data_IF_547043303138
#
_entry.id   IF_547043303138
#
_cell.length_a   1.000
_cell.length_b   1.000
_cell.length_c   1.000
_cell.angle_alpha   90.00
_cell.angle_beta   90.00
_cell.angle_gamma   90.00
#
_symmetry.space_group_name_H-M   'P 1'
#
loop_
_entity.id
_entity.type
_entity.pdbx_description
1 polymer ?
#
# COMPACT_ATOMS: atom_id res chain seq x y z
N UNK A 1 47.54 -3.89 -83.30
CA UNK A 1 48.19 -2.07 -83.13
C UNK A 1 47.19 -1.64 -83.23
N UNK A 2 47.26 -1.00 -81.43
CA UNK A 2 46.95 0.18 -81.38
C UNK A 2 47.14 0.59 -80.08
N UNK A 3 48.17 1.55 -79.77
CA UNK A 3 48.96 1.93 -78.45
C UNK A 3 47.91 3.32 -78.23
N UNK A 4 47.79 3.48 -77.28
CA UNK A 4 47.39 5.09 -76.70
C UNK A 4 47.45 4.79 -74.93
N UNK A 5 48.37 4.78 -74.59
CA UNK A 5 49.35 6.28 -73.70
C UNK A 5 48.03 6.81 -73.13
N UNK A 6 47.70 6.80 -71.32
CA UNK A 6 48.76 7.26 -70.50
C UNK A 6 47.84 8.71 -70.22
N UNK A 7 47.43 8.50 -68.77
CA UNK A 7 47.42 9.50 -67.41
C UNK A 7 46.91 8.94 -66.00
N UNK A 8 48.00 9.32 -65.50
CA UNK A 8 48.51 9.58 -63.99
C UNK A 8 47.45 10.31 -63.55
N UNK A 9 46.48 10.25 -62.61
CA UNK A 9 46.10 10.72 -61.31
C UNK A 9 46.34 10.27 -60.19
N UNK A 10 47.63 11.03 -59.79
CA UNK A 10 47.67 10.48 -58.36
C UNK A 10 46.46 11.19 -57.01
N UNK A 11 46.14 10.27 -55.86
CA UNK A 11 45.47 10.71 -55.38
C UNK A 11 45.25 10.45 -53.66
N UNK A 12 45.96 10.68 -53.10
CA UNK A 12 46.12 10.55 -51.71
C UNK A 12 45.82 10.23 -50.51
N UNK A 13 46.24 9.28 -49.73
CA UNK A 13 45.89 8.28 -48.60
C UNK A 13 45.77 9.58 -47.72
N UNK A 14 44.42 9.70 -47.02
CA UNK A 14 43.91 9.36 -45.34
C UNK A 14 42.95 8.54 -45.03
N UNK A 15 44.14 8.01 -43.71
CA UNK A 15 43.82 7.31 -42.76
C UNK A 15 42.77 8.25 -41.93
N UNK A 16 41.47 7.94 -41.73
CA UNK A 16 40.81 8.59 -40.71
C UNK A 16 40.79 7.47 -39.64
N UNK A 17 41.17 8.12 -38.59
CA UNK A 17 41.42 7.56 -37.27
C UNK A 17 40.28 8.02 -36.64
N UNK A 18 39.14 6.74 -36.48
CA UNK A 18 38.19 6.94 -35.85
C UNK A 18 38.12 7.11 -34.56
N UNK A 19 38.10 8.04 -33.62
CA UNK A 19 38.22 8.20 -32.25
C UNK A 19 36.65 7.55 -31.96
N UNK A 20 35.83 6.61 -31.55
CA UNK A 20 34.66 6.40 -31.04
C UNK A 20 35.16 7.08 -29.33
N UNK A 21 34.15 8.44 -29.83
CA UNK A 21 33.67 9.51 -28.20
C UNK A 21 32.86 8.11 -27.43
N UNK A 22 33.36 7.70 -26.02
CA UNK A 22 32.85 7.17 -25.20
C UNK A 22 32.00 8.29 -24.81
N UNK A 23 30.53 8.57 -25.22
CA UNK A 23 29.06 8.97 -25.06
C UNK A 23 29.12 8.49 -23.09
N UNK A 24 29.78 8.54 -22.47
CA UNK A 24 29.48 8.50 -20.86
C UNK A 24 28.05 9.31 -20.87
N UNK A 25 27.02 8.51 -21.15
CA UNK A 25 25.16 8.89 -20.94
C UNK A 25 25.41 9.15 -19.30
N UNK A 26 25.39 10.50 -19.11
CA UNK A 26 24.38 10.86 -17.67
C UNK A 26 23.80 10.07 -17.40
N UNK A 27 23.48 9.52 -16.84
CA UNK A 27 22.62 8.77 -15.75
C UNK A 27 22.56 9.69 -15.18
N UNK A 28 21.45 10.49 -15.68
CA UNK A 28 20.48 11.79 -14.94
C UNK A 28 20.15 10.85 -13.39
N UNK A 29 20.83 11.68 -12.77
CA UNK A 29 20.34 11.18 -10.80
C UNK A 29 19.27 11.87 -11.06
N UNK A 30 18.00 10.62 -10.94
CA UNK A 30 16.76 10.57 -10.57
C UNK A 30 17.21 10.70 -8.98
N UNK A 31 15.70 12.13 -8.96
CA UNK A 31 15.90 12.15 -7.67
C UNK A 31 15.37 10.96 -6.30
N UNK A 32 16.33 10.43 -5.90
CA UNK A 32 16.14 9.57 -4.93
C UNK A 32 14.76 9.34 -4.48
N UNK A 33 14.32 8.51 -4.58
CA UNK A 33 12.46 8.25 -4.55
C UNK A 33 12.55 8.69 -2.97
N UNK A 34 11.78 9.89 -2.73
CA UNK A 34 10.88 10.15 -1.47
C UNK A 34 10.91 8.87 -0.55
N UNK A 35 10.49 9.03 0.80
CA UNK A 35 9.60 8.22 1.65
C UNK A 35 8.38 8.19 1.11
N UNK A 36 7.33 7.26 1.17
CA UNK A 36 6.15 7.49 1.49
C UNK A 36 5.37 8.43 2.93
N UNK A 37 4.60 9.66 2.40
CA UNK A 37 4.42 10.74 3.15
C UNK A 37 2.65 10.84 3.70
N UNK A 38 2.51 10.96 4.67
CA UNK A 38 1.38 10.86 5.01
C UNK A 38 0.05 11.33 4.02
N UNK A 39 0.67 12.58 3.60
CA UNK A 39 -0.03 13.72 2.48
C UNK A 39 -0.75 12.72 1.36
N UNK A 40 0.45 11.94 1.16
CA UNK A 40 0.23 11.13 -0.61
C UNK A 40 -0.41 9.96 0.28
N UNK A 41 -0.63 9.25 1.03
CA UNK A 41 -1.38 8.03 1.81
C UNK A 41 -3.28 8.73 1.84
N UNK A 42 -3.53 9.89 2.16
CA UNK A 42 -4.54 10.52 2.53
C UNK A 42 -4.88 11.22 1.41
N UNK A 43 -4.42 11.07 0.22
CA UNK A 43 -4.68 11.28 -1.04
C UNK A 43 -4.15 10.40 -2.26
N UNK A 44 -4.56 8.94 -1.41
CA UNK A 44 -4.56 8.17 -2.37
C UNK A 44 -6.17 7.31 -2.49
N UNK A 45 -5.93 6.58 -3.80
CA UNK A 45 -7.43 5.60 -4.10
C UNK A 45 -7.28 4.60 -3.53
N UNK A 46 -7.70 3.88 -2.45
CA UNK A 46 -7.66 2.60 -2.19
C UNK A 46 -8.65 1.52 -3.06
N UNK A 47 -8.51 0.41 -3.32
CA UNK A 47 -9.14 -0.67 -3.93
C UNK A 47 -9.61 -1.34 -2.86
N UNK A 48 -10.92 -1.59 -2.40
CA UNK A 48 -11.32 -2.46 -1.63
C UNK A 48 -11.61 -3.68 -1.83
N UNK A 49 -11.48 -4.31 -3.73
CA UNK A 49 -11.82 -4.92 -4.48
C UNK A 49 -13.40 -5.21 -4.31
N UNK A 50 -13.72 -6.76 -4.49
CA UNK A 50 -15.62 -6.81 -4.42
C UNK A 50 -15.75 -7.14 -3.44
N UNK A 51 -15.01 -7.08 -1.92
CA UNK A 51 -15.87 -7.32 -0.77
C UNK A 51 -16.20 -5.40 -0.27
N UNK A 52 -15.70 -5.17 -1.18
CA UNK A 52 -16.54 -3.47 -0.84
C UNK A 52 -18.40 -2.77 -1.14
N UNK A 53 -19.00 -2.22 -0.42
CA UNK A 53 -19.95 -1.85 -0.20
C UNK A 53 -20.05 -0.64 -1.85
N UNK A 54 -18.87 -0.24 -2.26
CA UNK A 54 -18.78 1.00 -3.40
C UNK A 54 -18.93 0.37 -4.49
N UNK A 55 -19.49 0.46 -5.62
CA UNK A 55 -19.68 0.25 -7.02
C UNK A 55 -17.97 0.07 -7.59
N UNK A 56 -17.26 -0.76 -7.98
CA UNK A 56 -15.66 -1.00 -8.27
C UNK A 56 -14.88 -1.16 -7.43
N UNK A 57 -15.23 -1.11 -5.94
CA UNK A 57 -14.35 -1.17 -5.43
C UNK A 57 -13.30 -0.08 -4.55
N UNK A 58 -13.41 1.14 -5.64
CA UNK A 58 -12.23 2.52 -5.47
C UNK A 58 -12.82 3.65 -4.51
N UNK A 59 -12.23 3.62 -3.53
CA UNK A 59 -12.24 4.72 -2.71
C UNK A 59 -11.36 5.86 -3.07
N UNK A 60 -11.61 6.93 -3.66
CA UNK A 60 -10.43 8.02 -3.60
C UNK A 60 -10.59 9.21 -2.57
N UNK A 61 -9.33 8.79 -1.55
CA UNK A 61 -9.08 9.40 -0.43
C UNK A 61 -8.84 11.25 -0.86
N UNK A 62 -9.37 12.27 -0.47
CA UNK A 62 -9.00 13.58 -0.41
C UNK A 62 -8.82 13.97 1.53
N UNK A 63 -7.75 14.40 0.86
CA UNK A 63 -7.15 15.26 2.80
C UNK A 63 -7.75 13.30 3.77
N UNK A 64 -7.98 11.92 3.82
CA UNK A 64 -8.19 11.11 3.97
C UNK A 64 -9.46 10.97 4.17
N UNK A 65 -10.40 11.74 3.39
CA UNK A 65 -11.66 11.36 3.77
C UNK A 65 -12.20 10.94 2.06
N UNK A 66 -13.32 10.23 2.39
CA UNK A 66 -14.08 10.25 1.02
C UNK A 66 -15.68 9.94 1.38
N UNK A 67 -16.87 10.05 0.66
CA UNK A 67 -17.93 9.42 0.33
C UNK A 67 -18.61 9.12 -0.69
N UNK A 68 -19.67 7.92 0.03
CA UNK A 68 -19.89 7.60 -2.05
C UNK A 68 -20.98 8.80 -2.49
N UNK A 69 -20.63 8.83 -3.25
CA UNK A 69 -21.54 10.12 -4.25
C UNK A 69 -22.96 9.84 -4.35
N UNK A 70 -23.11 8.12 -4.43
CA UNK A 70 -24.77 7.81 -4.50
C UNK A 70 -25.60 7.71 -3.33
N UNK A 71 -24.66 8.18 -2.33
CA UNK A 71 -24.96 8.03 -0.70
C UNK A 71 -24.84 6.62 0.16
N UNK A 72 -24.52 6.58 1.01
CA UNK A 72 -24.02 5.40 1.96
C UNK A 72 -23.20 5.14 2.46
N UNK A 73 -21.75 4.77 2.50
CA UNK A 73 -20.47 4.72 3.20
C UNK A 73 -19.75 6.10 2.91
N UNK A 74 -19.29 6.37 3.77
CA UNK A 74 -18.32 7.04 4.26
C UNK A 74 -16.85 6.38 4.86
N UNK A 75 -15.73 6.58 4.14
CA UNK A 75 -14.79 6.11 4.53
C UNK A 75 -13.62 7.50 4.56
N UNK A 76 -12.38 6.44 5.87
CA UNK A 76 -11.55 7.74 6.25
C UNK A 76 -10.25 7.04 6.71
N UNK A 77 -9.52 7.16 6.45
CA UNK A 77 -7.94 7.02 7.19
C UNK A 77 -7.89 7.32 8.51
N UNK A 78 -7.44 5.97 8.84
CA UNK A 78 -7.33 6.53 10.45
C UNK A 78 -6.13 6.66 10.90
N UNK A 79 -5.52 7.71 12.00
CA UNK A 79 -4.46 7.67 12.49
C UNK A 79 -3.45 7.43 12.32
N UNK A 80 -3.74 5.98 13.11
CA UNK A 80 -3.03 4.86 12.87
C UNK A 80 -2.15 4.09 11.63
N UNK A 81 -1.25 4.30 11.70
CA UNK A 81 -0.62 4.03 10.68
C UNK A 81 0.95 3.45 11.01
N UNK A 82 2.24 2.36 10.20
CA UNK A 82 3.09 1.98 10.63
C UNK A 82 4.27 2.57 9.13
N UNK A 83 4.85 2.66 9.20
CA UNK A 83 6.01 3.40 8.16
C UNK A 83 7.17 2.46 8.23
N UNK A 84 7.60 1.71 7.61
CA UNK A 84 8.94 0.72 7.61
C UNK A 84 8.80 0.08 5.94
N UNK A 85 9.97 -1.18 5.60
CA UNK A 85 10.46 -1.55 4.59
C UNK A 85 9.90 -2.81 4.81
N UNK A 86 8.73 -3.10 3.90
CA UNK A 86 8.06 -4.40 3.78
C UNK A 86 8.18 -5.78 2.70
N UNK A 87 8.81 -4.91 1.53
CA UNK A 87 9.45 -6.57 0.72
C UNK A 87 10.72 -6.32 0.66
N UNK A 88 11.50 -6.03 1.80
CA UNK A 88 12.92 -5.65 1.50
C UNK A 88 13.41 -5.05 0.59
N UNK A 89 12.71 -4.12 -0.33
CA UNK A 89 13.63 -3.41 -1.37
C UNK A 89 14.59 -2.26 -0.91
N UNK A 90 14.10 -2.49 0.58
CA UNK A 90 15.10 -0.97 1.24
C UNK A 90 14.13 0.66 1.14
N UNK A 91 13.36 0.20 0.41
CA UNK A 91 12.24 1.56 0.48
C UNK A 91 11.53 1.78 1.52
N UNK A 92 11.18 2.65 2.17
CA UNK A 92 10.18 2.49 3.60
C UNK A 92 8.95 2.24 2.54
N UNK A 93 8.23 1.61 3.01
CA UNK A 93 6.73 1.49 2.54
C UNK A 93 5.69 1.75 3.85
N UNK A 94 4.15 0.97 3.89
CA UNK A 94 3.46 1.94 5.15
C UNK A 94 2.25 0.88 5.08
N UNK A 95 2.04 0.24 6.05
CA UNK A 95 0.92 -0.41 6.79
C UNK A 95 -0.38 0.84 7.47
N UNK A 96 -1.34 0.82 5.98
CA UNK A 96 -2.47 1.65 6.81
C UNK A 96 -3.81 1.09 7.07
N UNK A 97 -4.71 1.74 7.55
CA UNK A 97 -6.11 1.27 8.37
C UNK A 97 -7.05 2.27 7.75
N UNK A 98 -7.87 1.78 6.81
CA UNK A 98 -9.05 2.80 6.02
C UNK A 98 -10.16 2.12 7.11
N UNK A 99 -10.84 3.24 7.77
CA UNK A 99 -12.39 2.78 8.16
C UNK A 99 -13.91 2.82 7.30
N UNK A 100 -14.79 2.42 7.06
CA UNK A 100 -15.99 2.45 6.72
C UNK A 100 -17.03 2.98 7.31
N UNK A 101 -17.46 3.82 7.40
CA UNK A 101 -19.07 3.83 8.08
C UNK A 101 -20.24 4.03 7.17
N UNK A 102 -20.64 2.80 7.01
CA UNK A 102 -21.93 2.57 6.19
C UNK A 102 -23.01 2.90 6.91
N UNK A 103 -23.61 3.92 6.75
CA UNK A 103 -25.07 4.74 6.90
C UNK A 103 -25.92 4.29 8.32
N UNK A 104 -26.36 2.82 8.68
CA UNK A 104 -27.53 2.71 8.97
C UNK A 104 -26.87 1.63 9.81
N UNK A 105 -25.64 0.50 9.96
CA UNK A 105 -25.19 -0.69 11.19
C UNK A 105 -24.25 -0.99 11.12
N UNK A 106 -23.09 -0.24 10.37
CA UNK A 106 -21.77 -0.96 10.67
C UNK A 106 -20.83 0.11 10.59
N UNK A 107 -19.71 -0.48 11.21
CA UNK A 107 -18.36 0.20 11.52
C UNK A 107 -17.11 -0.52 11.34
N UNK A 108 -16.69 -0.59 9.46
CA UNK A 108 -15.78 -1.59 9.10
C UNK A 108 -14.38 -1.50 9.12
N UNK A 109 -13.51 -2.00 9.13
CA UNK A 109 -12.01 -1.31 8.97
C UNK A 109 -11.10 -2.84 7.87
N UNK A 110 -10.65 -2.31 7.36
CA UNK A 110 -9.65 -2.56 6.02
C UNK A 110 -8.21 -2.26 6.45
N UNK A 111 -7.60 -3.20 6.43
CA UNK A 111 -5.78 -2.78 6.40
C UNK A 111 -5.03 -3.00 4.75
N UNK A 112 -4.34 -2.38 4.77
CA UNK A 112 -3.83 -2.34 3.64
C UNK A 112 -1.97 -2.03 3.73
N UNK A 113 -1.51 -2.87 3.24
CA UNK A 113 -0.42 -2.57 2.44
C UNK A 113 0.13 -1.92 1.31
N UNK A 114 0.64 -0.77 1.45
CA UNK A 114 0.91 0.18 0.41
C UNK A 114 2.51 0.57 0.13
N UNK A 115 2.76 -0.41 -1.08
CA UNK A 115 4.31 -0.33 -1.42
C UNK A 115 5.13 0.85 -1.95
N UNK A 116 6.04 0.99 -1.34
CA UNK A 116 6.68 2.26 -1.82
C UNK A 116 7.23 2.01 -3.18
N UNK A 117 6.67 3.26 -4.91
CA UNK A 117 7.96 2.23 -5.74
C UNK A 117 8.32 4.07 -6.44
N UNK A 118 9.53 3.98 -5.77
CA UNK A 118 10.20 5.41 -6.40
C UNK A 118 9.01 6.57 -6.23
N UNK A 119 8.61 6.66 -4.54
CA UNK A 119 8.38 7.69 -4.08
C UNK A 119 6.53 8.13 -4.09
N UNK A 120 6.18 6.48 -5.32
CA UNK A 120 4.72 6.16 -5.17
C UNK A 120 3.86 5.83 -4.66
N UNK A 121 2.94 5.55 -3.90
CA UNK A 121 2.23 4.98 -3.30
C UNK A 121 1.62 3.73 -4.05
N UNK A 122 1.98 2.41 -3.80
CA UNK A 122 1.19 1.34 -4.99
C UNK A 122 0.27 0.48 -4.23
N UNK A 123 -0.55 0.30 -3.82
CA UNK A 123 -1.22 -1.09 -3.57
C UNK A 123 -1.19 -2.24 -4.21
N UNK A 124 -0.87 -3.26 -4.22
CA UNK A 124 -0.36 -4.30 -4.78
C UNK A 124 -1.51 -5.64 -4.72
N UNK A 125 -2.02 -5.15 -3.61
CA UNK A 125 -2.99 -6.02 -3.67
C UNK A 125 -4.83 -5.89 -2.68
N UNK A 126 -5.84 -6.70 -2.93
CA UNK A 126 -7.06 -6.10 -1.34
C UNK A 126 -6.54 -6.04 0.06
N UNK A 127 -6.99 -5.72 0.70
CA UNK A 127 -6.84 -5.40 2.16
C UNK A 127 -7.37 -6.51 2.96
N UNK A 128 -6.95 -6.61 4.02
CA UNK A 128 -7.31 -7.97 5.29
C UNK A 128 -8.17 -6.97 5.54
N UNK A 129 -9.69 -7.52 6.13
CA UNK A 129 -10.36 -7.30 6.53
C UNK A 129 -10.40 -7.63 8.13
N UNK A 130 -10.60 -6.36 8.90
CA UNK A 130 -10.33 -6.29 10.38
C UNK A 130 -11.89 -6.65 11.14
N UNK A 131 -12.87 -6.89 10.81
CA UNK A 131 -13.92 -6.56 11.24
C UNK A 131 -14.65 -5.60 11.23
N UNK A 132 -15.84 -5.54 12.25
CA UNK A 132 -17.24 -4.72 12.28
C UNK A 132 -16.58 -3.78 13.74
N UNK A 133 -16.91 -2.65 14.10
CA UNK A 133 -16.60 -1.69 15.41
C UNK A 133 -14.74 -1.82 15.95
N UNK A 134 -14.08 -2.27 14.53
CA UNK A 134 -13.13 -2.40 15.10
C UNK A 134 -11.98 -1.37 15.67
N UNK A 135 -11.71 -1.52 16.69
CA UNK A 135 -10.47 -0.60 17.22
C UNK A 135 -9.02 -1.08 17.26
N UNK A 136 -7.79 -0.41 16.79
CA UNK A 136 -6.61 -0.77 16.68
C UNK A 136 -5.74 -0.37 17.46
N UNK A 137 -5.39 -1.33 18.16
CA UNK A 137 -4.47 -0.28 19.14
C UNK A 137 -3.34 -0.43 19.28
N UNK A 138 -2.72 -1.26 18.42
CA UNK A 138 -1.48 -1.33 18.08
C UNK A 138 -1.05 -1.60 16.54
N UNK A 139 -0.12 -0.65 15.45
CA UNK A 139 0.08 -1.60 14.27
C UNK A 139 1.51 -1.03 14.22
N UNK A 140 2.73 -2.11 14.22
CA UNK A 140 3.99 -1.69 13.89
C UNK A 140 4.47 -2.50 12.48
N UNK A 141 5.28 -2.05 11.97
CA UNK A 141 6.61 -3.07 11.17
C UNK A 141 7.54 -3.27 11.85
N UNK A 142 7.60 -4.26 11.94
CA UNK A 142 8.74 -4.73 12.50
C UNK A 142 9.63 -5.27 11.76
N UNK A 143 11.30 -5.62 12.07
CA UNK A 143 12.01 -6.30 11.64
C UNK A 143 11.80 -7.46 10.47
N UNK A 144 12.56 -7.37 9.33
CA UNK A 144 12.23 -7.87 8.17
C UNK A 144 10.89 -8.26 7.26
N UNK A 145 10.22 -6.69 7.66
CA UNK A 145 9.00 -6.70 6.76
C UNK A 145 7.88 -7.01 7.49
N UNK A 146 7.36 -7.67 8.68
CA UNK A 146 6.63 -8.24 9.88
C UNK A 146 5.78 -7.38 9.70
N UNK A 147 4.49 -7.45 9.68
CA UNK A 147 3.59 -6.21 10.13
C UNK A 147 3.00 -7.28 11.48
N UNK A 148 2.63 -6.54 12.76
CA UNK A 148 2.30 -6.58 13.93
C UNK A 148 0.94 -5.80 14.66
N UNK A 149 0.17 -6.28 14.52
CA UNK A 149 -1.43 -5.51 14.98
C UNK A 149 -1.96 -5.71 15.81
N UNK A 150 -2.17 -5.33 16.72
CA UNK A 150 -3.43 -5.70 17.96
C UNK A 150 -4.96 -5.15 18.07
N UNK A 151 -5.74 -5.52 17.88
CA UNK A 151 -7.05 -5.24 17.53
C UNK A 151 -7.87 -5.41 18.56
N UNK A 152 -9.23 -4.98 18.56
CA UNK A 152 -10.24 -5.23 19.55
C UNK A 152 -11.26 -5.23 18.68
N UNK A 153 -12.30 -6.00 18.34
CA UNK A 153 -13.56 -6.46 17.08
C UNK A 153 -14.74 -7.50 17.87
N UNK A 154 -15.33 -7.28 16.85
CA UNK A 154 -16.77 -8.03 17.52
C UNK A 154 -16.57 -9.94 17.61
N UNK A 155 -16.93 -10.36 18.37
CA UNK A 155 -17.34 -11.95 18.44
C UNK A 155 -18.61 -12.56 18.56
N UNK A 156 -18.98 -13.40 17.41
CA UNK A 156 -20.16 -13.85 18.01
C UNK A 156 -20.51 -13.69 19.56
N UNK A 157 -21.95 -13.27 19.49
CA UNK A 157 -22.74 -13.16 21.11
C UNK A 157 -22.23 -11.39 21.66
N UNK A 158 -21.54 -10.61 20.98
CA UNK A 158 -21.41 -9.30 21.50
C UNK A 158 -22.72 -8.34 21.26
N UNK A 159 -23.12 -7.37 21.54
CA UNK A 159 -23.80 -6.56 21.51
C UNK A 159 -23.35 -5.83 20.87
N UNK A 160 -24.14 -4.65 19.45
CA UNK A 160 -23.96 -4.12 18.73
C UNK A 160 -22.62 -3.10 18.84
N UNK A 161 -22.96 -2.24 19.95
CA UNK A 161 -21.93 -1.30 20.40
C UNK A 161 -20.87 -1.44 20.96
N UNK A 162 -20.57 -2.84 21.64
CA UNK A 162 -19.86 -3.57 22.57
C UNK A 162 -18.77 -4.47 21.75
N UNK A 163 -17.65 -4.47 20.60
CA UNK A 163 -16.37 -5.44 20.49
C UNK A 163 -15.54 -5.86 21.89
N UNK A 164 -15.61 -7.59 21.79
CA UNK A 164 -14.93 -7.61 23.24
C UNK A 164 -13.44 -8.80 22.51
N UNK A 165 -13.86 -9.20 21.27
CA UNK A 165 -12.86 -10.30 20.85
C UNK A 165 -11.71 -9.48 20.98
N UNK A 166 -10.30 -9.63 21.08
CA UNK A 166 -9.35 -9.06 21.33
C UNK A 166 -8.27 -9.99 20.26
N UNK A 167 -7.41 -9.83 19.29
CA UNK A 167 -6.31 -10.28 18.63
C UNK A 167 -5.01 -9.35 18.07
N UNK A 168 -4.46 -10.25 18.05
CA UNK A 168 -2.56 -9.84 18.54
C UNK A 168 -2.34 -11.22 17.46
N UNK A 169 -2.19 -10.21 16.22
CA UNK A 169 -2.22 -10.87 14.60
C UNK A 169 -0.81 -10.41 14.07
N UNK A 170 -0.05 -11.30 12.98
CA UNK A 170 0.95 -11.19 12.58
C UNK A 170 0.90 -11.16 11.06
N UNK A 171 1.70 -10.39 9.89
CA UNK A 171 1.70 -10.70 8.91
C UNK A 171 2.98 -10.23 8.04
N UNK A 172 2.87 -10.60 6.73
CA UNK A 172 4.05 -10.46 5.68
C UNK A 172 3.62 -10.16 4.09
N UNK A 173 3.96 -9.67 3.82
CA UNK A 173 3.66 -9.10 2.19
C UNK A 173 3.93 -10.43 1.35
N UNK A 174 3.46 -11.16 0.42
CA UNK A 174 3.93 -12.50 0.13
C UNK A 174 3.21 -11.88 -1.60
N UNK A 175 3.44 -11.89 -2.25
CA UNK A 175 3.23 -11.56 -4.01
C UNK A 175 2.11 -10.22 -3.76
N UNK A 176 2.38 -9.12 -2.70
CA UNK A 176 1.60 -8.54 -2.59
C UNK A 176 0.63 -8.51 -1.55
N UNK A 177 0.08 -9.66 -1.22
CA UNK A 177 -1.03 -9.87 -0.45
C UNK A 177 -0.42 -9.68 1.29
N UNK A 178 -1.32 -9.12 1.95
CA UNK A 178 -1.13 -9.76 3.32
C UNK A 178 -1.27 -11.04 4.19
N UNK A 179 -0.37 -12.10 3.81
CA UNK A 179 -0.38 -13.42 4.59
C UNK A 179 -0.27 -13.49 6.16
N UNK A 180 -1.50 -14.20 6.74
CA UNK A 180 -1.16 -14.27 8.07
C UNK A 180 0.10 -15.09 9.03
N UNK A 181 0.83 -15.04 9.53
CA UNK A 181 1.80 -15.76 9.94
C UNK A 181 1.25 -16.22 11.39
N UNK A 182 0.54 -15.49 12.34
CA UNK A 182 0.61 -15.79 13.53
C UNK A 182 -1.30 -15.48 13.71
N UNK A 183 -1.87 -15.93 14.32
CA UNK A 183 -3.02 -15.45 15.22
C UNK A 183 -3.24 -15.76 16.11
N UNK A 184 -3.27 -14.75 17.34
CA UNK A 184 -3.58 -15.42 19.03
C UNK A 184 -4.93 -14.61 19.20
N UNK A 185 -5.55 -15.05 19.59
CA UNK A 185 -7.44 -15.06 20.06
C UNK A 185 -7.13 -14.75 21.29
N UNK A 186 -7.63 -13.92 22.41
CA UNK A 186 -7.57 -13.61 23.84
C UNK A 186 -9.63 -13.42 23.71
N UNK A 187 -10.31 -14.33 23.68
CA UNK A 187 -11.64 -14.62 24.38
C UNK A 187 -11.48 -13.81 25.47
N UNK A 188 -11.99 -12.17 25.72
CA UNK A 188 -12.83 -12.12 26.74
C UNK A 188 -13.94 -12.47 27.19
N UNK A 189 -14.18 -13.57 28.28
CA UNK A 189 -15.70 -13.90 29.07
C UNK A 189 -17.28 -12.56 28.54
N UNK A 190 -18.05 -13.06 27.74
CA UNK A 190 -19.02 -12.13 27.28
C UNK A 190 -18.95 -11.58 28.85
N UNK A 191 -18.88 -10.10 28.66
CA UNK A 191 -19.29 -9.17 29.57
C UNK A 191 -21.25 -8.92 29.09
N UNK A 192 -22.02 -9.74 29.05
CA UNK A 192 -23.53 -9.62 28.45
C UNK A 192 -24.08 -8.68 29.54
N UNK A 193 -23.69 -8.50 30.79
CA UNK A 193 -24.50 -8.21 31.49
C UNK A 193 -23.40 -6.19 32.22
N UNK A 194 -22.67 -6.25 31.59
CA UNK A 194 -22.03 -4.56 31.87
C UNK A 194 -22.27 -4.08 30.45
N UNK A 195 -21.65 -4.41 29.40
CA UNK A 195 -22.04 -4.01 28.42
C UNK A 195 -23.33 -3.68 27.52
N UNK A 196 -24.94 -3.95 28.28
CA UNK A 196 -26.11 -4.24 27.68
C UNK A 196 -26.69 -2.34 28.21
N UNK A 197 -26.36 -2.02 28.96
CA UNK A 197 -26.45 -0.90 29.99
C UNK A 197 -25.95 0.39 29.62
N UNK A 198 -24.98 0.14 28.59
CA UNK A 198 -24.02 1.09 28.03
C UNK A 198 -24.20 1.36 26.58
N UNK A 199 -24.82 0.61 25.67
CA UNK A 199 -25.71 0.68 24.92
C UNK A 199 -26.73 1.37 24.96
#
# INVERSE_FOLDING_TARGET
MMRARALLVSMLLSAAVLSARTDVNAVADQPAAGPLTLSLLRNFTYDLGESSSVDGGKVPLVDGQWADPKGGSRFSLLPIHAIGDLDGDGAADAVVVVGEASGSTGSFSYMFAILNRNGRPMQPSEPEWLGDRTVVQRLTIESKGVVSIRFVTHQQGDAACCPTLKIDDRYRVEGGKLIGITKQVTLSAPFLHQCRSRC
#
